data_IF_581082490722
#
_entry.id   IF_581082490722
#
_cell.length_a   1.000
_cell.length_b   1.000
_cell.length_c   1.000
_cell.angle_alpha   90.00
_cell.angle_beta   90.00
_cell.angle_gamma   90.00
#
_symmetry.space_group_name_H-M   'P 1'
#
loop_
_entity.id
_entity.type
_entity.pdbx_description
1 polymer ?
#
# COMPACT_ATOMS: atom_id res chain seq x y z
N UNK A 1 -0.32 -52.83 -27.53
CA UNK A 1 1.49 -53.53 -27.69
C UNK A 1 1.11 -55.11 -28.30
N UNK A 2 1.67 -55.76 -29.47
CA UNK A 2 1.68 -56.75 -29.94
C UNK A 2 2.49 -57.80 -29.01
N UNK A 3 2.66 -58.64 -28.56
CA UNK A 3 3.97 -59.48 -28.35
C UNK A 3 4.68 -59.38 -29.07
N UNK A 4 6.02 -59.70 -29.32
CA UNK A 4 7.05 -59.86 -29.62
C UNK A 4 7.24 -61.38 -30.62
N UNK A 5 6.49 -62.28 -29.73
CA UNK A 5 6.65 -63.75 -30.52
C UNK A 5 5.60 -63.54 -31.81
N UNK A 6 4.63 -62.48 -32.00
CA UNK A 6 3.52 -62.73 -33.20
C UNK A 6 4.08 -61.39 -34.12
N UNK A 7 5.68 -60.88 -34.32
CA UNK A 7 5.94 -60.05 -34.79
C UNK A 7 7.47 -60.84 -35.56
N UNK A 8 8.23 -61.89 -34.93
CA UNK A 8 9.01 -62.44 -35.60
C UNK A 8 10.19 -61.71 -35.37
N UNK A 9 10.13 -60.37 -34.62
CA UNK A 9 11.66 -59.45 -34.22
C UNK A 9 11.61 -59.13 -33.00
N UNK A 10 12.28 -59.18 -31.83
CA UNK A 10 12.74 -58.61 -30.88
C UNK A 10 12.07 -56.88 -30.47
N UNK A 11 12.72 -56.40 -31.62
CA UNK A 11 12.51 -54.75 -31.91
C UNK A 11 12.01 -54.02 -32.82
N UNK A 12 10.99 -53.37 -32.76
CA UNK A 12 10.10 -52.70 -33.32
C UNK A 12 10.23 -51.19 -33.40
N UNK A 13 10.25 -50.34 -34.29
CA UNK A 13 9.96 -48.63 -34.30
C UNK A 13 8.56 -48.28 -34.78
N UNK A 14 8.11 -47.43 -33.75
CA UNK A 14 6.75 -47.10 -33.94
C UNK A 14 7.04 -45.40 -34.39
N UNK A 15 6.49 -45.16 -35.57
CA UNK A 15 6.19 -43.96 -35.56
C UNK A 15 4.85 -43.33 -35.38
N UNK A 16 4.72 -42.61 -35.05
CA UNK A 16 3.03 -41.79 -34.89
C UNK A 16 3.04 -40.43 -35.62
N UNK A 17 2.20 -39.72 -36.13
CA UNK A 17 2.19 -38.66 -36.95
C UNK A 17 0.71 -38.39 -36.19
N UNK A 18 0.00 -37.31 -35.85
CA UNK A 18 -1.23 -36.71 -35.44
C UNK A 18 -1.70 -36.02 -35.24
N UNK A 19 -2.92 -35.15 -34.62
CA UNK A 19 -4.01 -34.41 -34.60
C UNK A 19 -4.75 -35.08 -33.46
N UNK A 20 -4.96 -34.70 -32.08
CA UNK A 20 -5.60 -34.95 -31.29
C UNK A 20 -6.55 -33.35 -31.27
N UNK A 21 -8.20 -33.67 -31.01
CA UNK A 21 -9.14 -32.84 -30.52
C UNK A 21 -9.78 -33.58 -29.59
N UNK A 22 -9.86 -32.98 -28.39
CA UNK A 22 -10.72 -33.36 -27.01
C UNK A 22 -11.84 -32.17 -26.70
N UNK A 23 -13.01 -32.50 -26.67
CA UNK A 23 -13.85 -31.68 -26.24
C UNK A 23 -14.63 -32.12 -25.05
N UNK A 24 -14.33 -31.49 -23.70
CA UNK A 24 -15.54 -31.59 -22.97
C UNK A 24 -16.43 -30.91 -22.58
N UNK A 25 -17.79 -31.43 -22.04
CA UNK A 25 -18.96 -31.22 -22.39
C UNK A 25 -19.38 -30.32 -20.99
N UNK A 26 -19.34 -28.97 -20.56
CA UNK A 26 -19.83 -28.64 -19.58
C UNK A 26 -20.87 -27.96 -19.04
N UNK A 27 -21.43 -29.12 -18.97
CA UNK A 27 -23.44 -29.39 -18.74
C UNK A 27 -23.90 -28.78 -17.34
N UNK A 28 -22.35 -28.90 -16.44
CA UNK A 28 -22.73 -28.81 -14.92
C UNK A 28 -22.27 -27.39 -14.59
N UNK A 29 -21.01 -26.91 -15.40
CA UNK A 29 -20.48 -26.00 -15.29
C UNK A 29 -19.67 -25.31 -14.60
N UNK A 30 -18.86 -26.90 -14.72
CA UNK A 30 -17.61 -26.94 -14.08
C UNK A 30 -16.64 -25.87 -14.21
N UNK A 31 -16.56 -26.16 -15.88
CA UNK A 31 -15.41 -25.31 -16.39
C UNK A 31 -15.52 -23.86 -16.34
N UNK A 32 -16.71 -23.76 -16.46
CA UNK A 32 -17.37 -22.51 -16.47
C UNK A 32 -17.30 -21.56 -15.16
N UNK A 33 -17.44 -22.15 -14.03
CA UNK A 33 -17.03 -21.74 -12.62
C UNK A 33 -15.26 -21.62 -12.64
N UNK A 34 -14.59 -22.89 -13.23
CA UNK A 34 -12.98 -22.36 -13.06
C UNK A 34 -12.64 -21.24 -13.85
N UNK A 35 -13.25 -20.83 -14.84
CA UNK A 35 -13.11 -19.56 -15.47
C UNK A 35 -12.97 -18.37 -15.17
N UNK A 36 -14.97 -18.69 -14.59
CA UNK A 36 -15.20 -17.52 -13.57
C UNK A 36 -13.98 -17.15 -12.46
N UNK A 37 -13.65 -17.85 -11.59
CA UNK A 37 -13.02 -18.29 -10.47
C UNK A 37 -11.74 -17.50 -11.37
N UNK A 38 -11.24 -17.90 -11.97
CA UNK A 38 -9.85 -17.50 -12.70
C UNK A 38 -10.06 -16.03 -13.31
N UNK A 39 -10.39 -15.64 -13.42
CA UNK A 39 -11.02 -13.87 -14.11
C UNK A 39 -11.29 -13.06 -12.41
N UNK A 40 -12.22 -13.53 -11.50
CA UNK A 40 -12.33 -12.94 -10.31
C UNK A 40 -11.11 -12.97 -9.95
N UNK A 41 -10.08 -13.87 -9.39
CA UNK A 41 -8.64 -13.52 -9.24
C UNK A 41 -7.54 -12.58 -10.27
N UNK A 42 -7.90 -12.59 -11.05
CA UNK A 42 -7.47 -11.70 -11.76
C UNK A 42 -8.06 -10.37 -11.89
N UNK A 43 -9.38 -10.54 -11.38
CA UNK A 43 -9.82 -8.57 -11.09
C UNK A 43 -9.43 -8.54 -9.33
N UNK A 44 -9.69 -9.33 -8.90
CA UNK A 44 -8.32 -9.15 -7.59
C UNK A 44 -6.96 -8.90 -7.18
N UNK A 45 -6.41 -9.21 -8.28
CA UNK A 45 -5.20 -8.96 -8.28
C UNK A 45 -5.06 -7.72 -8.64
N UNK A 46 -5.95 -7.18 -10.14
CA UNK A 46 -5.87 -5.71 -9.68
C UNK A 46 -6.32 -4.85 -9.10
N UNK A 47 -6.83 -5.08 -8.21
CA UNK A 47 -7.85 -4.33 -7.57
C UNK A 47 -6.74 -4.19 -6.29
N UNK A 48 -5.73 -5.37 -6.00
CA UNK A 48 -4.42 -5.51 -4.72
C UNK A 48 -3.27 -4.34 -5.48
N UNK A 49 -3.26 -4.54 -7.10
CA UNK A 49 -2.32 -3.19 -7.78
C UNK A 49 -2.28 -2.38 -7.35
N UNK A 50 -3.70 -1.68 -7.28
CA UNK A 50 -3.90 -0.25 -7.07
C UNK A 50 -3.96 -0.25 -5.67
N UNK A 51 -4.27 -1.34 -4.98
CA UNK A 51 -4.04 -0.96 -3.35
C UNK A 51 -2.07 -0.70 -3.12
N UNK A 52 -1.18 -1.66 -3.77
CA UNK A 52 -0.34 -1.02 -3.73
C UNK A 52 0.68 0.05 -4.10
N UNK A 53 -0.49 0.38 -5.15
CA UNK A 53 0.06 2.18 -6.02
C UNK A 53 -0.44 3.04 -5.19
N UNK A 54 -1.54 3.12 -4.51
CA UNK A 54 -1.67 3.79 -3.33
C UNK A 54 -0.88 3.90 -2.18
N UNK A 55 -0.66 2.97 -1.69
CA UNK A 55 0.47 2.82 -0.75
C UNK A 55 1.72 3.21 -1.19
N UNK A 56 2.29 3.29 -2.17
CA UNK A 56 3.57 3.71 -2.42
C UNK A 56 3.45 5.04 -2.88
N UNK A 57 1.99 6.08 -3.09
CA UNK A 57 1.55 7.39 -3.14
C UNK A 57 2.05 7.83 -2.15
N UNK A 58 1.19 6.96 -0.89
CA UNK A 58 1.12 7.57 0.07
C UNK A 58 2.88 7.61 0.98
N UNK A 59 3.88 6.72 0.49
CA UNK A 59 5.18 6.58 1.02
C UNK A 59 5.98 7.47 0.85
N UNK A 60 5.92 8.35 -0.64
CA UNK A 60 6.32 9.10 -1.44
C UNK A 60 6.12 10.54 -0.56
N UNK A 61 4.85 10.31 -0.30
CA UNK A 61 3.92 11.83 -0.17
C UNK A 61 4.69 12.27 1.27
N UNK A 62 4.67 11.02 2.31
CA UNK A 62 5.12 11.24 3.78
C UNK A 62 6.62 11.58 4.12
N UNK A 63 7.25 10.74 3.07
CA UNK A 63 8.81 10.52 2.78
C UNK A 63 9.19 12.37 2.73
N UNK A 64 8.59 12.31 1.43
CA UNK A 64 8.75 14.22 1.33
C UNK A 64 8.33 14.97 2.04
N UNK A 65 7.07 14.88 2.56
CA UNK A 65 6.64 15.94 3.91
C UNK A 65 7.49 15.86 5.01
N UNK A 66 7.83 14.72 4.83
CA UNK A 66 9.10 14.79 6.38
C UNK A 66 9.88 15.20 6.01
N UNK A 67 10.41 15.15 4.64
CA UNK A 67 11.82 15.61 4.49
C UNK A 67 11.83 17.78 4.39
N UNK A 68 10.64 18.11 3.99
CA UNK A 68 10.49 19.36 4.15
C UNK A 68 10.21 19.59 5.78
N UNK A 69 10.02 18.99 6.31
CA UNK A 69 9.59 19.30 7.50
C UNK A 69 11.25 19.72 8.69
N UNK A 70 11.97 18.13 8.07
CA UNK A 70 13.69 18.38 8.69
C UNK A 70 14.10 19.82 8.17
N UNK A 71 14.08 20.37 6.88
CA UNK A 71 14.27 21.43 6.48
C UNK A 71 14.13 22.91 6.80
N UNK A 72 12.80 22.95 7.31
CA UNK A 72 12.10 23.48 7.44
C UNK A 72 12.48 23.90 9.15
N UNK A 73 13.03 22.64 10.01
CA UNK A 73 13.54 22.54 11.26
C UNK A 73 15.11 22.94 11.21
N UNK A 74 15.78 22.71 10.17
CA UNK A 74 17.26 22.59 10.64
C UNK A 74 17.30 24.55 10.28
N UNK A 75 16.81 25.10 9.68
CA UNK A 75 16.50 26.82 9.45
C UNK A 75 16.00 27.07 10.74
N UNK A 76 15.81 26.40 11.79
CA UNK A 76 15.35 26.31 13.17
C UNK A 76 16.44 26.24 14.14
N UNK A 77 16.59 25.37 14.02
CA UNK A 77 18.08 24.95 14.08
C UNK A 77 18.88 25.70 14.14
N UNK A 78 19.87 25.85 13.08
CA UNK A 78 20.68 27.42 12.77
C UNK A 78 20.40 28.83 13.25
N UNK A 79 18.85 28.96 13.28
CA UNK A 79 18.72 30.02 14.43
C UNK A 79 19.07 30.03 15.85
N UNK A 80 18.94 28.65 16.34
CA UNK A 80 18.50 28.28 17.55
C UNK A 80 20.63 28.37 18.09
N UNK A 81 20.84 27.98 16.98
CA UNK A 81 22.68 27.48 17.49
C UNK A 81 23.50 28.85 17.10
N UNK A 82 23.22 30.05 16.61
CA UNK A 82 23.66 31.43 16.71
C UNK A 82 23.52 31.71 17.79
N UNK A 83 22.22 31.86 18.57
CA UNK A 83 21.59 32.57 19.30
C UNK A 83 22.38 31.57 20.78
N UNK A 84 22.75 30.94 20.66
CA UNK A 84 23.61 29.91 21.74
C UNK A 84 25.06 30.11 21.84
N UNK A 85 25.20 30.43 20.71
CA UNK A 85 26.84 30.78 20.58
C UNK A 85 26.86 32.24 21.29
N UNK A 86 26.10 33.28 20.85
CA UNK A 86 26.33 34.37 21.13
C UNK A 86 25.62 34.27 22.71
N UNK A 87 25.13 33.41 22.97
CA UNK A 87 25.17 33.37 25.08
C UNK A 87 25.92 32.84 25.39
N UNK A 88 26.76 31.67 24.91
CA UNK A 88 28.19 31.08 25.43
C UNK A 88 29.19 32.16 25.41
N UNK A 89 29.30 32.86 24.60
CA UNK A 89 30.12 34.11 24.46
C UNK A 89 30.15 34.75 25.22
N UNK A 90 29.24 35.75 26.01
CA UNK A 90 28.89 36.48 27.01
C UNK A 90 29.27 35.62 28.20
N UNK A 91 28.42 34.58 28.60
CA UNK A 91 28.85 33.72 29.49
C UNK A 91 30.39 33.88 29.84
N UNK A 92 31.23 33.15 28.67
CA UNK A 92 32.25 33.60 28.92
C UNK A 92 33.05 34.45 28.84
N UNK A 93 32.90 35.70 28.48
CA UNK A 93 33.54 37.41 28.94
C UNK A 93 33.29 37.49 30.33
N UNK A 94 31.84 37.21 31.01
CA UNK A 94 31.33 37.63 32.27
C UNK A 94 32.56 36.93 33.28
N UNK A 95 32.85 35.60 32.56
CA UNK A 95 33.40 34.70 33.86
C UNK A 95 34.91 35.48 33.59
N UNK A 96 35.44 35.64 32.75
CA UNK A 96 36.50 36.24 32.62
C UNK A 96 37.24 37.40 33.22
N UNK A 97 35.60 38.09 33.14
CA UNK A 97 35.61 39.49 34.08
C UNK A 97 35.53 39.44 35.50
N UNK A 98 35.08 38.00 36.28
CA UNK A 98 34.88 37.67 37.39
C UNK A 98 33.52 38.14 37.82
N UNK A 99 33.04 38.72 36.89
CA UNK A 99 31.08 39.08 37.06
C UNK A 99 30.55 37.52 37.65
N UNK A 100 30.76 36.90 36.96
CA UNK A 100 29.90 35.35 36.98
C UNK A 100 31.07 34.26 37.32
N UNK A 101 30.42 32.90 37.86
CA UNK A 101 31.17 31.75 38.58
C UNK A 101 31.07 30.76 36.92
N UNK A 102 32.64 30.09 37.31
CA UNK A 102 32.82 29.41 36.09
C UNK A 102 31.76 28.55 35.87
N UNK A 103 30.81 27.96 36.68
CA UNK A 103 29.36 26.82 36.24
C UNK A 103 28.80 27.62 35.34
N UNK A 104 28.61 29.08 35.24
CA UNK A 104 27.50 29.87 34.38
C UNK A 104 28.30 29.50 32.78
N UNK A 105 29.61 29.36 32.65
CA UNK A 105 30.29 29.24 31.27
C UNK A 105 30.39 27.45 30.92
N UNK A 106 30.29 26.74 31.78
CA UNK A 106 30.02 25.38 31.42
C UNK A 106 28.56 24.72 31.41
N UNK A 107 27.35 25.79 32.14
CA UNK A 107 26.25 25.30 31.60
C UNK A 107 25.83 26.00 30.26
N UNK A 108 26.12 27.38 29.73
CA UNK A 108 26.35 28.03 28.35
C UNK A 108 26.95 26.87 27.29
N UNK A 109 27.97 26.48 27.71
CA UNK A 109 28.63 25.47 26.80
C UNK A 109 27.76 24.41 26.56
N UNK A 110 27.37 23.61 27.61
CA UNK A 110 26.48 22.21 27.62
C UNK A 110 25.10 22.26 26.74
N UNK A 111 24.39 23.83 26.84
CA UNK A 111 23.58 24.25 26.17
C UNK A 111 23.72 24.09 24.50
N UNK A 112 25.47 24.75 24.18
CA UNK A 112 25.63 25.00 22.74
C UNK A 112 26.02 23.78 22.44
N UNK A 113 26.71 22.85 23.04
CA UNK A 113 26.04 21.23 22.37
C UNK A 113 25.12 20.40 22.34
N UNK A 114 23.91 20.54 23.31
CA UNK A 114 22.92 20.03 22.87
C UNK A 114 21.93 20.91 21.29
N UNK A 115 22.31 21.85 21.53
CA UNK A 115 21.49 22.52 20.61
C UNK A 115 22.24 21.84 18.44
N UNK A 116 23.82 22.08 18.69
CA UNK A 116 24.55 21.35 17.89
C UNK A 116 24.17 19.92 17.39
N UNK A 117 23.66 19.21 18.66
CA UNK A 117 23.96 17.63 18.70
C UNK A 117 22.25 17.47 18.34
N UNK A 118 21.18 18.69 18.07
CA UNK A 118 20.31 18.58 17.68
C UNK A 118 20.17 18.81 16.10
N UNK A 119 20.85 19.88 15.68
CA UNK A 119 21.30 20.13 14.36
C UNK A 119 21.74 18.83 13.58
N UNK A 120 22.63 18.10 14.08
CA UNK A 120 23.26 17.13 13.39
C UNK A 120 22.27 15.90 13.03
N UNK A 121 21.53 16.00 14.41
CA UNK A 121 20.30 14.64 13.85
C UNK A 121 19.34 15.17 13.00
N UNK A 122 18.88 16.26 13.08
CA UNK A 122 18.15 16.44 11.72
C UNK A 122 18.85 16.54 10.54
N UNK A 123 20.09 17.11 10.09
CA UNK A 123 20.73 16.85 9.07
C UNK A 123 20.72 15.77 8.75
N UNK A 124 21.02 14.74 9.48
CA UNK A 124 21.22 13.01 9.33
C UNK A 124 19.83 12.63 8.89
N UNK A 125 18.70 13.01 9.71
CA UNK A 125 17.21 12.83 9.40
C UNK A 125 16.80 12.96 7.76
N UNK A 126 17.00 14.10 7.69
CA UNK A 126 16.96 14.26 6.01
C UNK A 126 17.85 13.88 4.85
N UNK A 127 18.71 13.45 5.34
CA UNK A 127 20.13 12.64 4.65
C UNK A 127 19.15 11.11 4.13
N UNK A 128 18.62 10.73 5.65
CA UNK A 128 18.08 9.19 5.34
C UNK A 128 16.94 9.72 5.00
N UNK A 129 15.95 10.39 4.65
CA UNK A 129 14.71 10.77 4.23
C UNK A 129 14.50 10.76 2.50
N UNK A 130 15.70 11.94 2.40
CA UNK A 130 16.43 11.72 0.65
C UNK A 130 16.68 10.32 0.02
N UNK A 131 17.27 9.36 1.00
CA UNK A 131 17.82 8.15 -0.02
C UNK A 131 16.72 7.05 0.13
N UNK A 132 15.75 7.42 1.30
CA UNK A 132 14.31 6.66 1.30
C UNK A 132 13.23 7.51 0.29
N UNK A 133 13.33 8.50 -0.08
CA UNK A 133 12.73 8.92 -1.29
C UNK A 133 13.43 8.33 -2.47
N UNK A 134 14.42 8.22 -2.81
CA UNK A 134 15.19 7.43 -4.28
C UNK A 134 14.70 6.58 -3.86
N UNK A 135 14.84 5.73 -2.55
CA UNK A 135 14.25 3.61 -3.13
C UNK A 135 12.88 4.08 -3.24
N UNK A 136 12.14 4.39 -2.68
CA UNK A 136 10.45 4.76 -3.17
C UNK A 136 10.67 5.16 -4.63
N UNK A 137 10.67 5.37 -5.10
CA UNK A 137 11.37 6.35 -6.57
C UNK A 137 11.82 5.42 -7.43
N UNK A 138 12.77 4.40 -6.77
CA UNK A 138 13.40 2.80 -7.88
C UNK A 138 14.76 3.78 -8.51
N UNK A 139 15.27 4.40 -7.94
CA UNK A 139 16.28 5.64 -8.35
C UNK A 139 17.68 5.43 -7.07
N UNK A 140 18.58 5.65 -7.50
CA UNK A 140 20.16 5.69 -7.16
C UNK A 140 19.98 6.92 -6.75
N UNK A 141 20.59 7.66 -5.31
CA UNK A 141 20.38 8.47 -4.78
C UNK A 141 20.58 9.48 -5.32
N UNK A 142 21.78 9.42 -5.92
CA UNK A 142 22.83 10.64 -6.78
C UNK A 142 21.57 10.67 -7.88
N UNK A 143 20.97 9.90 -8.61
CA UNK A 143 19.78 10.39 -9.46
C UNK A 143 18.63 11.18 -8.95
N UNK A 144 18.42 11.16 -7.51
CA UNK A 144 17.63 12.36 -7.44
C UNK A 144 17.96 13.55 -7.53
N UNK A 145 16.74 14.43 -8.47
CA UNK A 145 16.92 15.84 -8.05
C UNK A 145 17.10 16.26 -7.17
N UNK A 146 18.04 17.74 -7.19
CA UNK A 146 17.89 18.64 -6.20
C UNK A 146 16.62 18.78 -5.74
N UNK A 147 16.37 18.48 -4.59
CA UNK A 147 15.40 19.00 -4.01
C UNK A 147 15.26 20.33 -3.34
N UNK A 148 14.06 21.09 -3.20
CA UNK A 148 14.27 22.93 -3.17
C UNK A 148 13.35 22.77 -1.57
N UNK A 149 13.40 23.12 -0.46
CA UNK A 149 13.03 23.64 0.45
C UNK A 149 11.39 24.19 0.30
N UNK A 150 10.88 23.97 0.45
CA UNK A 150 9.30 24.70 0.84
C UNK A 150 8.66 24.84 2.21
N UNK A 151 7.58 25.42 2.43
CA UNK A 151 6.60 25.72 3.48
C UNK A 151 5.73 24.25 3.10
N UNK A 152 5.51 23.68 4.11
CA UNK A 152 4.69 22.83 4.93
C UNK A 152 3.03 22.87 4.04
N UNK A 153 2.24 22.58 3.74
CA UNK A 153 1.09 22.59 3.21
C UNK A 153 0.07 22.96 4.34
N UNK A 154 -0.80 23.74 4.34
CA UNK A 154 -1.73 23.96 5.46
C UNK A 154 -2.94 22.80 5.11
N UNK A 155 -3.05 22.30 6.31
CA UNK A 155 -4.11 21.18 6.35
C UNK A 155 -5.73 21.69 6.89
N UNK A 156 -6.50 21.79 6.11
CA UNK A 156 -7.82 22.35 6.42
C UNK A 156 -7.93 21.57 7.49
N UNK A 157 -8.60 21.87 8.17
CA UNK A 157 -9.48 21.78 9.69
C UNK A 157 -10.67 21.39 9.76
N UNK A 158 -11.12 20.68 8.64
CA UNK A 158 -12.45 19.99 8.32
C UNK A 158 -12.51 17.96 7.52
N UNK A 159 -12.70 17.61 8.34
CA UNK A 159 -13.61 16.23 8.24
C UNK A 159 -13.99 16.21 7.09
N UNK A 160 -14.11 16.10 5.88
CA UNK A 160 -15.70 15.91 5.10
C UNK A 160 -16.69 15.33 6.07
N UNK A 161 -17.70 16.15 5.93
CA UNK A 161 -18.91 15.40 7.02
C UNK A 161 -19.50 14.11 6.27
N UNK A 162 -19.25 14.30 5.16
CA UNK A 162 -19.65 12.91 4.37
C UNK A 162 -18.79 11.82 3.97
N UNK A 163 -18.00 11.39 5.13
CA UNK A 163 -16.50 10.77 4.82
C UNK A 163 -17.60 9.44 5.47
N UNK A 164 -18.45 9.39 4.67
CA UNK A 164 -19.71 8.22 5.13
C UNK A 164 -18.84 6.39 4.79
N UNK A 165 -19.35 5.52 5.18
CA UNK A 165 -19.04 4.39 4.92
C UNK A 165 -19.11 3.81 3.56
N UNK A 166 -19.81 5.19 2.99
CA UNK A 166 -19.78 4.85 0.87
C UNK A 166 -18.35 4.80 0.51
N UNK A 167 -17.53 5.47 1.36
CA UNK A 167 -16.22 6.11 0.92
C UNK A 167 -14.94 4.91 1.18
N UNK A 168 -15.72 4.08 2.32
CA UNK A 168 -14.51 2.38 2.88
C UNK A 168 -14.83 1.74 1.61
N UNK A 169 -15.98 1.38 1.38
CA UNK A 169 -16.51 0.43 0.04
C UNK A 169 -15.69 0.64 -1.16
N UNK A 170 -15.30 2.13 -1.25
CA UNK A 170 -14.33 2.23 -2.57
C UNK A 170 -12.99 2.03 -2.33
N UNK A 171 -12.29 1.40 -1.20
CA UNK A 171 -10.93 1.13 -0.93
C UNK A 171 -10.57 0.13 -1.96
N UNK A 172 -9.60 -0.25 -2.70
CA UNK A 172 -9.30 -1.31 -3.26
C UNK A 172 -8.88 -2.64 -2.90
N UNK A 173 -8.25 -1.98 -1.52
CA UNK A 173 -8.16 -3.77 -0.63
C UNK A 173 -9.38 -4.76 -0.32
N UNK A 174 -10.41 -3.85 -0.12
CA UNK A 174 -11.75 -4.29 -0.03
C UNK A 174 -11.98 -4.76 -1.05
N UNK A 175 -11.76 -4.32 -2.18
CA UNK A 175 -12.15 -4.62 -3.68
C UNK A 175 -11.80 -6.18 -4.25
N UNK A 176 -10.58 -5.92 -3.21
CA UNK A 176 -9.80 -7.49 -3.62
C UNK A 176 -10.34 -8.37 -3.11
N UNK A 177 -10.32 -8.25 -1.62
CA UNK A 177 -11.03 -9.46 -0.78
C UNK A 177 -12.31 -9.90 -1.00
N UNK A 178 -13.20 -9.09 -1.62
CA UNK A 178 -14.29 -8.92 -2.14
C UNK A 178 -14.67 -9.97 -3.02
N UNK A 179 -13.44 -9.51 -4.04
CA UNK A 179 -13.47 -10.52 -5.74
C UNK A 179 -12.71 -11.94 -5.35
N UNK A 180 -11.81 -12.35 -3.74
CA UNK A 180 -11.40 -12.85 -3.52
C UNK A 180 -12.88 -14.16 -2.96
N UNK A 181 -13.15 -13.82 -2.80
CA UNK A 181 -14.88 -14.11 -2.15
C UNK A 181 -15.38 -14.98 -2.93
N UNK A 182 -15.51 -14.30 -4.33
CA UNK A 182 -16.07 -14.54 -5.66
C UNK A 182 -15.69 -15.74 -6.02
N UNK A 183 -13.93 -15.04 -6.31
CA UNK A 183 -13.70 -16.82 -6.81
C UNK A 183 -13.66 -17.82 -5.69
N UNK A 184 -13.20 -18.16 -4.73
CA UNK A 184 -14.00 -18.74 -3.66
C UNK A 184 -14.91 -19.57 -3.78
N UNK A 185 -16.13 -18.71 -4.05
CA UNK A 185 -17.56 -19.08 -4.35
C UNK A 185 -17.27 -19.90 -5.59
N UNK A 186 -17.64 -19.48 -7.09
CA UNK A 186 -16.66 -20.28 -8.69
C UNK A 186 -15.59 -21.44 -7.90
N UNK A 187 -15.30 -21.37 -7.68
CA UNK A 187 -14.23 -22.76 -6.77
C UNK A 187 -15.52 -23.75 -6.22
N UNK A 188 -15.78 -23.40 -5.12
CA UNK A 188 -17.15 -24.41 -4.46
C UNK A 188 -17.85 -24.68 -5.10
N UNK A 189 -18.60 -23.56 -6.53
CA UNK A 189 -19.43 -24.69 -7.45
C UNK A 189 -18.51 -25.58 -8.07
N UNK A 190 -17.37 -25.07 -8.87
CA UNK A 190 -16.48 -26.10 -9.59
C UNK A 190 -16.07 -27.25 -8.67
N UNK A 191 -15.98 -27.51 -7.44
CA UNK A 191 -15.60 -28.44 -6.59
C UNK A 191 -17.16 -29.73 -6.63
N UNK A 192 -18.28 -28.77 -6.48
CA UNK A 192 -19.94 -29.44 -6.68
C UNK A 192 -19.69 -30.14 -7.96
N UNK A 193 -19.70 -29.20 -9.18
CA UNK A 193 -20.21 -30.20 -10.20
C UNK A 193 -18.93 -31.31 -10.22
N UNK A 194 -17.91 -31.46 -9.40
CA UNK A 194 -17.37 -32.54 -10.01
C UNK A 194 -17.87 -34.13 -9.08
N UNK A 195 -19.70 -33.91 -8.63
CA UNK A 195 -20.32 -35.28 -8.06
C UNK A 195 -21.23 -35.41 -9.14
N UNK A 196 -21.01 -34.71 -10.70
CA UNK A 196 -22.14 -35.09 -11.82
C UNK A 196 -21.00 -35.83 -12.73
N UNK A 197 -21.72 -36.90 -13.73
CA UNK A 197 -21.16 -37.21 -14.59
C UNK A 197 -20.37 -36.37 -15.49
N UNK A 198 -19.01 -36.46 -16.20
CA UNK A 198 -17.99 -35.97 -17.16
C UNK A 198 -18.60 -36.32 -18.22
N UNK A 199 -18.89 -35.93 -19.51
CA UNK A 199 -18.88 -36.10 -21.00
C UNK A 199 -17.71 -35.76 -21.81
N UNK A 200 -16.92 -36.30 -22.09
CA UNK A 200 -15.93 -35.80 -23.43
C UNK A 200 -16.14 -36.75 -24.63
N UNK A 201 -15.76 -36.07 -25.52
CA UNK A 201 -15.41 -36.74 -27.08
C UNK A 201 -14.08 -35.98 -27.45
N UNK A 202 -13.10 -37.64 -27.87
CA UNK A 202 -11.87 -36.87 -29.06
C UNK A 202 -12.10 -37.45 -30.06
N UNK A 203 -11.35 -37.09 -30.65
CA UNK A 203 -11.24 -37.48 -32.04
C UNK A 203 -9.66 -37.22 -32.01
N UNK A 204 -9.10 -37.98 -32.93
CA UNK A 204 -8.09 -37.87 -33.33
C UNK A 204 -7.88 -39.06 -34.55
N UNK A 205 -6.70 -37.86 -35.84
CA UNK A 205 -7.16 -38.14 -36.99
C UNK A 205 -4.78 -38.07 -37.18
N UNK A 206 -4.34 -39.43 -38.39
CA UNK A 206 -3.05 -39.36 -37.55
C UNK A 206 -2.68 -40.23 -38.86
N UNK A 207 -1.37 -40.91 -38.53
CA UNK A 207 -0.62 -42.00 -39.25
C UNK A 207 0.34 -42.49 -38.55
N UNK A 208 0.06 -43.72 -38.63
CA UNK A 208 0.70 -44.63 -37.85
C UNK A 208 1.70 -45.82 -38.47
N UNK A 209 2.92 -46.09 -38.20
CA UNK A 209 3.34 -47.03 -38.63
C UNK A 209 4.48 -47.45 -37.81
N UNK A 210 4.94 -49.05 -38.52
CA UNK A 210 5.50 -49.47 -37.58
C UNK A 210 6.98 -49.52 -38.95
N UNK A 211 6.91 -49.04 -40.00
CA UNK A 211 7.63 -48.91 -40.81
C UNK A 211 8.36 -47.56 -40.88
N UNK A 212 9.10 -46.40 -40.64
CA UNK A 212 9.14 -45.45 -41.25
C UNK A 212 9.03 -45.11 -42.60
N UNK A 213 9.71 -45.99 -43.33
CA UNK A 213 9.41 -45.50 -44.98
C UNK A 213 7.85 -45.96 -45.68
N UNK A 214 6.55 -46.54 -45.05
CA UNK A 214 5.27 -46.20 -45.11
C UNK A 214 4.90 -45.81 -44.35
N UNK A 215 5.31 -44.90 -43.19
CA UNK A 215 4.10 -43.69 -42.49
C UNK A 215 3.51 -42.92 -43.75
N UNK A 216 3.57 -42.10 -44.66
CA UNK A 216 2.87 -41.28 -45.25
C UNK A 216 2.23 -41.97 -46.17
N UNK A 217 2.23 -43.02 -46.63
CA UNK A 217 1.52 -44.39 -47.23
C UNK A 217 -0.51 -44.33 -46.58
N UNK A 218 -0.95 -44.32 -47.64
CA UNK A 218 -2.61 -44.62 -47.69
C UNK A 218 -2.79 -45.53 -46.25
N UNK A 219 -2.06 -46.86 -45.96
CA UNK A 219 -2.37 -47.82 -45.34
C UNK A 219 -1.90 -47.55 -43.72
N UNK A 220 -1.11 -46.53 -43.74
CA UNK A 220 -1.18 -45.70 -42.27
C UNK A 220 -1.71 -44.74 -41.74
N UNK A 221 -3.00 -44.17 -42.23
CA UNK A 221 -3.89 -43.70 -41.96
C UNK A 221 -3.91 -44.01 -41.15
N UNK A 222 -4.53 -43.45 -39.71
CA UNK A 222 -5.76 -43.63 -38.63
C UNK A 222 -6.64 -42.47 -38.56
N UNK A 223 -7.62 -42.99 -37.93
CA UNK A 223 -8.61 -42.27 -37.29
C UNK A 223 -9.71 -42.80 -36.46
N UNK A 224 -9.62 -42.09 -35.24
CA UNK A 224 -10.85 -42.15 -33.86
C UNK A 224 -11.45 -41.57 -33.30
N UNK A 225 -12.44 -41.93 -32.86
CA UNK A 225 -13.51 -40.95 -32.91
C UNK A 225 -13.82 -41.68 -31.70
N UNK A 226 -13.91 -41.25 -30.34
CA UNK A 226 -13.87 -41.66 -28.78
C UNK A 226 -14.66 -40.87 -27.76
N UNK A 227 -15.95 -41.31 -27.87
CA UNK A 227 -17.26 -40.63 -26.43
C UNK A 227 -16.58 -41.28 -25.62
N UNK A 228 -16.88 -40.30 -24.12
CA UNK A 228 -16.18 -40.93 -23.45
C UNK A 228 -17.25 -40.59 -21.96
N UNK A 229 -17.99 -41.41 -21.34
CA UNK A 229 -18.37 -41.08 -20.01
C UNK A 229 -17.88 -40.81 -18.89
N UNK A 230 -17.21 -40.35 -18.06
CA UNK A 230 -16.48 -40.61 -16.57
C UNK A 230 -17.98 -40.52 -15.22
N UNK A 231 -18.20 -41.49 -14.63
CA UNK A 231 -19.14 -41.57 -13.52
C UNK A 231 -18.74 -41.82 -12.37
N UNK A 232 -18.59 -40.79 -11.28
CA UNK A 232 -17.37 -41.55 -10.58
C UNK A 232 -17.98 -41.87 -9.27
N UNK A 233 -19.03 -43.21 -9.38
CA UNK A 233 -19.28 -43.90 -8.03
C UNK A 233 -18.75 -44.13 -7.03
N UNK A 234 -18.01 -44.58 -7.08
CA UNK A 234 -16.71 -44.76 -6.06
C UNK A 234 -15.39 -44.39 -5.91
N UNK A 235 -15.11 -43.05 -5.35
CA UNK A 235 -13.94 -42.50 -4.97
C UNK A 235 -13.31 -42.03 -3.62
N UNK A 236 -13.74 -42.86 -2.64
CA UNK A 236 -13.31 -43.56 -1.52
C UNK A 236 -13.70 -41.98 -0.43
N UNK A 237 -14.33 -41.45 -0.82
CA UNK A 237 -14.77 -40.04 -0.22
C UNK A 237 -13.34 -38.68 -0.58
N UNK A 238 -12.80 -38.90 -1.69
CA UNK A 238 -12.24 -37.87 -1.77
C UNK A 238 -12.79 -36.97 -2.78
N UNK A 239 -14.14 -36.55 -3.51
CA UNK A 239 -14.88 -35.75 -3.81
C UNK A 239 -15.46 -34.74 -2.64
N UNK A 240 -15.47 -35.55 -1.47
CA UNK A 240 -16.72 -34.69 -0.19
C UNK A 240 -15.51 -34.10 0.33
N UNK A 241 -14.20 -34.60 0.05
CA UNK A 241 -12.91 -34.28 1.12
C UNK A 241 -12.48 -32.53 0.30
N UNK A 242 -12.55 -32.84 -0.59
CA UNK A 242 -12.68 -31.78 -2.31
C UNK A 242 -13.46 -31.11 -2.10
N UNK A 243 -14.55 -31.12 -2.18
CA UNK A 243 -15.65 -30.15 -1.68
C UNK A 243 -15.55 -29.36 -0.57
N UNK A 244 -15.52 -29.57 0.83
CA UNK A 244 -15.56 -29.63 2.19
C UNK A 244 -13.79 -28.72 2.36
N UNK A 245 -12.95 -28.95 1.78
CA UNK A 245 -11.44 -28.43 1.48
C UNK A 245 -12.59 -26.44 0.95
N UNK A 246 -12.82 -26.83 -0.76
CA UNK A 246 -13.08 -25.37 -1.17
C UNK A 246 -14.37 -24.71 -0.49
N UNK A 247 -15.48 -25.37 0.46
CA UNK A 247 -16.21 -24.61 1.39
C UNK A 247 -15.34 -24.16 2.48
N UNK A 248 -14.22 -24.90 2.78
CA UNK A 248 -13.54 -24.31 4.32
C UNK A 248 -12.65 -22.68 3.94
N UNK A 249 -11.89 -23.16 2.31
CA UNK A 249 -11.65 -21.53 1.62
C UNK A 249 -12.37 -20.48 1.64
N UNK A 250 -13.98 -20.77 1.38
CA UNK A 250 -14.98 -20.00 1.22
C UNK A 250 -14.94 -19.26 2.22
N UNK A 251 -15.20 -20.01 3.35
CA UNK A 251 -15.79 -19.53 4.97
C UNK A 251 -14.08 -18.66 4.97
N UNK A 252 -12.85 -18.79 4.93
CA UNK A 252 -11.55 -18.56 5.60
C UNK A 252 -11.72 -16.83 4.67
N UNK A 253 -11.94 -16.96 3.32
CA UNK A 253 -12.42 -15.75 2.32
C UNK A 253 -13.25 -14.47 2.88
N UNK A 254 -14.60 -15.03 2.86
CA UNK A 254 -15.37 -14.56 3.74
C UNK A 254 -14.97 -13.85 5.09
N UNK A 255 -14.52 -14.47 5.89
CA UNK A 255 -13.73 -14.16 7.44
C UNK A 255 -12.37 -13.02 7.10
N UNK A 256 -11.70 -13.41 5.56
CA UNK A 256 -11.17 -12.18 5.76
C UNK A 256 -11.39 -11.12 5.20
N UNK A 257 -12.44 -10.93 4.35
CA UNK A 257 -13.14 -9.93 3.69
C UNK A 257 -13.62 -8.81 5.08
N UNK A 258 -14.48 -9.91 5.73
CA UNK A 258 -14.75 -8.86 6.63
C UNK A 258 -13.95 -8.42 8.15
N UNK A 259 -12.90 -9.18 7.91
CA UNK A 259 -11.66 -8.48 8.58
C UNK A 259 -10.92 -7.22 8.22
N UNK A 260 -10.88 -7.20 6.86
CA UNK A 260 -10.64 -6.17 6.27
C UNK A 260 -11.32 -4.78 6.20
N UNK A 261 -12.83 -5.12 6.28
CA UNK A 261 -13.46 -3.84 6.51
C UNK A 261 -13.26 -3.41 7.55
N UNK A 262 -13.41 -4.21 8.46
CA UNK A 262 -13.19 -3.32 10.48
C UNK A 262 -11.93 -2.76 10.38
N UNK A 263 -10.94 -3.75 9.58
CA UNK A 263 -9.76 -2.93 9.92
C UNK A 263 -9.93 -1.86 9.03
N UNK A 264 -10.24 -1.41 8.00
CA UNK A 264 -10.76 -0.41 7.41
C UNK A 264 -11.19 0.83 8.27
N UNK A 265 -12.61 0.27 8.67
CA UNK A 265 -13.58 1.31 9.24
C UNK A 265 -12.59 1.97 11.01
N UNK A 266 -11.92 0.97 11.48
CA UNK A 266 -10.94 1.52 12.76
C UNK A 266 -9.87 2.43 12.09
N UNK A 267 -9.06 1.86 10.96
CA UNK A 267 -8.44 2.68 10.32
C UNK A 267 -8.41 4.69 10.27
N UNK A 268 -9.61 4.78 9.53
CA UNK A 268 -10.45 5.87 9.54
C UNK A 268 -10.94 6.15 10.56
N UNK A 269 -11.59 5.86 11.37
CA UNK A 269 -12.01 6.21 12.90
C UNK A 269 -10.83 6.60 13.60
N UNK A 270 -9.70 5.93 13.79
CA UNK A 270 -8.37 6.69 14.28
C UNK A 270 -7.80 7.69 13.38
N UNK A 271 -7.57 7.82 12.16
CA UNK A 271 -6.96 8.59 11.55
C UNK A 271 -8.09 10.22 11.93
N UNK A 272 -9.25 9.74 11.89
CA UNK A 272 -10.36 10.96 12.06
C UNK A 272 -10.52 11.92 13.54
N UNK A 273 -9.88 11.00 14.51
CA UNK A 273 -9.96 11.04 15.38
C UNK A 273 -8.37 11.57 15.86
N UNK A 274 -7.16 11.34 15.31
CA UNK A 274 -5.80 12.06 15.15
C UNK A 274 -6.10 13.40 14.51
N UNK A 275 -6.88 13.63 13.83
CA UNK A 275 -6.79 15.09 13.04
C UNK A 275 -7.50 15.68 13.83
N UNK A 276 -9.08 15.78 14.14
CA UNK A 276 -9.22 16.07 15.39
C UNK A 276 -8.35 16.69 16.72
N UNK A 277 -7.28 15.60 17.30
CA UNK A 277 -6.50 16.23 18.43
C UNK A 277 -5.68 16.61 17.77
N UNK A 278 -4.82 16.49 16.77
CA UNK A 278 -3.81 17.35 16.14
C UNK A 278 -4.37 18.86 16.18
N UNK A 279 -5.44 19.22 15.63
CA UNK A 279 -6.55 20.29 15.18
C UNK A 279 -6.14 21.25 16.59
N UNK A 280 -7.03 20.92 17.33
CA UNK A 280 -6.91 21.36 18.87
C UNK A 280 -5.20 21.36 19.02
N UNK A 281 -4.36 20.89 19.38
CA UNK A 281 -3.37 21.47 20.04
C UNK A 281 -2.78 22.13 19.31
N UNK A 282 -2.56 22.02 17.79
CA UNK A 282 -2.17 23.56 16.89
C UNK A 282 -2.86 24.52 17.23
N UNK A 283 -4.03 25.08 17.90
CA UNK A 283 -4.46 26.03 18.46
C UNK A 283 -4.03 26.20 19.61
N UNK A 284 -3.59 25.43 20.67
CA UNK A 284 -2.95 25.86 22.27
C UNK A 284 -1.27 25.99 21.36
N UNK A 285 -0.85 25.47 20.79
CA UNK A 285 0.75 25.94 20.16
C UNK A 285 0.59 27.09 19.64
N UNK A 286 -0.87 27.65 18.69
CA UNK A 286 -0.58 28.96 18.49
C UNK A 286 -0.01 29.96 19.65
N UNK A 287 -1.49 29.81 20.70
CA UNK A 287 -1.15 30.55 21.59
C UNK A 287 -0.03 30.80 22.14
N UNK A 288 0.77 29.92 22.23
CA UNK A 288 2.09 29.51 23.12
C UNK A 288 3.68 30.21 21.93
N UNK A 289 3.53 29.70 20.86
CA UNK A 289 4.31 30.92 19.67
C UNK A 289 3.71 32.12 20.10
N UNK A 290 2.76 32.83 20.06
CA UNK A 290 2.65 34.09 20.28
C UNK A 290 2.65 34.69 21.27
N UNK A 291 2.28 34.06 22.81
CA UNK A 291 2.33 34.25 24.14
C UNK A 291 4.58 34.73 24.09
N UNK A 292 5.07 33.40 23.54
CA UNK A 292 6.54 33.55 23.27
C UNK A 292 7.29 34.41 22.58
N UNK A 293 7.05 35.06 21.63
CA UNK A 293 7.02 35.89 20.74
C UNK A 293 6.60 37.11 21.07
N UNK A 294 5.78 37.67 21.71
CA UNK A 294 5.71 39.17 22.76
C UNK A 294 6.70 38.98 23.98
N UNK A 295 6.87 37.86 24.66
CA UNK A 295 8.16 38.14 25.48
C UNK A 295 9.32 38.44 24.87
N UNK A 296 9.63 37.54 23.98
CA UNK A 296 10.79 37.94 23.03
C UNK A 296 10.99 39.56 22.97
N UNK A 297 9.84 40.08 22.06
CA UNK A 297 9.45 41.45 21.63
C UNK A 297 9.97 42.23 23.43
N UNK A 298 9.49 42.07 24.17
CA UNK A 298 9.52 42.81 25.43
C UNK A 298 11.14 42.63 26.00
N UNK A 299 11.59 41.38 25.73
CA UNK A 299 13.01 41.35 26.20
C UNK A 299 14.06 42.61 25.37
N UNK A 300 13.54 42.10 24.02
CA UNK A 300 14.05 42.95 23.00
C UNK A 300 14.24 44.58 23.64
N UNK A 301 13.51 44.60 23.65
CA UNK A 301 12.86 46.43 24.18
C UNK A 301 13.70 46.66 25.21
N UNK A 302 13.82 45.91 26.80
CA UNK A 302 14.21 46.33 27.96
C UNK A 302 15.68 46.16 27.68
N UNK A 303 16.59 45.53 26.83
CA UNK A 303 17.96 45.14 26.52
C UNK A 303 18.44 46.59 25.94
N UNK A 304 17.42 46.80 24.92
CA UNK A 304 17.99 48.26 24.07
C UNK A 304 17.64 49.43 24.66
N UNK A 305 17.15 49.53 25.71
CA UNK A 305 16.71 50.53 26.96
C UNK A 305 18.02 50.77 28.06
N UNK A 306 18.47 49.58 27.64
CA UNK A 306 19.82 49.50 28.95
C UNK A 306 19.34 48.59 29.99
N UNK A 307 17.70 48.51 30.33
CA UNK A 307 17.48 48.25 31.57
C UNK A 307 17.61 46.96 32.16
N UNK A 308 17.79 45.82 31.30
CA UNK A 308 17.92 44.45 31.28
C UNK A 308 19.41 44.26 30.41
N UNK A 309 19.92 43.14 31.15
CA UNK A 309 21.14 41.98 30.44
C UNK A 309 21.13 41.70 29.07
N UNK A 310 21.68 42.21 27.77
CA UNK A 310 21.55 41.61 26.27
C UNK A 310 20.98 39.37 26.87
N UNK A 311 21.30 38.97 27.81
CA UNK A 311 21.21 37.74 27.77
C UNK A 311 19.80 36.96 28.29
N UNK A 312 18.73 38.14 29.02
CA UNK A 312 17.87 37.72 29.11
C UNK A 312 16.97 37.87 27.22
N UNK A 313 17.40 38.55 26.56
CA UNK A 313 16.55 38.52 25.16
C UNK A 313 17.23 37.22 24.47
N UNK A 314 18.46 37.20 24.45
CA UNK A 314 18.81 35.65 23.96
C UNK A 314 17.84 34.16 24.73
N UNK A 315 17.88 34.51 25.47
CA UNK A 315 16.88 32.98 26.77
C UNK A 315 15.65 33.12 25.89
N UNK A 316 15.18 34.98 25.64
CA UNK A 316 13.98 34.62 25.41
C UNK A 316 13.57 33.84 23.76
N UNK A 317 14.33 34.71 22.92
CA UNK A 317 14.62 33.97 21.69
C UNK A 317 14.84 32.26 21.52
N UNK A 318 15.71 31.80 22.92
CA UNK A 318 15.92 30.47 22.56
C UNK A 318 14.54 30.08 22.97
N UNK A 319 13.98 30.45 23.78
CA UNK A 319 12.34 29.89 23.75
C UNK A 319 11.48 30.22 22.89
N UNK A 320 11.31 31.08 22.11
CA UNK A 320 10.48 30.84 21.11
C UNK A 320 11.05 30.08 19.90
N UNK A 321 11.68 30.22 19.28
CA UNK A 321 12.77 29.11 18.47
C UNK A 321 11.87 27.53 18.72
N UNK A 322 12.30 26.93 20.21
CA UNK A 322 11.71 26.27 20.69
C UNK A 322 10.43 25.77 20.73
N UNK A 323 9.70 26.69 20.86
CA UNK A 323 8.19 27.11 20.47
C UNK A 323 7.54 26.83 18.99
N UNK A 324 8.50 27.41 18.46
CA UNK A 324 8.88 27.32 16.61
C UNK A 324 8.78 25.91 15.98
N UNK A 325 10.13 25.31 16.87
CA UNK A 325 10.24 23.70 16.11
C UNK A 325 8.96 23.27 16.68
N UNK A 326 8.42 23.55 17.63
CA UNK A 326 7.17 22.41 18.12
C UNK A 326 5.99 22.48 17.26
N UNK A 327 5.85 23.59 17.29
CA UNK A 327 4.81 24.15 15.84
C UNK A 327 5.45 23.68 13.90
N UNK A 328 5.89 23.32 13.98
CA UNK A 328 6.66 22.82 12.66
C UNK A 328 6.73 21.40 13.05
N UNK A 329 6.72 20.48 13.88
CA UNK A 329 6.88 19.27 14.48
C UNK A 329 5.07 18.66 14.40
N UNK A 330 4.55 19.84 14.63
CA UNK A 330 2.53 19.89 14.81
C UNK A 330 2.53 19.71 13.28
N UNK A 331 2.72 20.88 12.90
CA UNK A 331 2.38 20.95 11.35
C UNK A 331 2.70 20.11 10.60
N UNK A 332 3.54 19.07 10.44
CA UNK A 332 4.43 17.93 9.83
C UNK A 332 2.92 16.21 10.48
N UNK A 333 2.97 16.24 11.68
CA UNK A 333 2.10 15.33 11.57
C UNK A 333 0.89 15.59 11.60
N UNK A 334 0.22 16.97 11.46
CA UNK A 334 -0.88 17.04 10.72
C UNK A 334 -1.36 16.71 9.15
N UNK A 335 -0.48 17.26 8.94
CA UNK A 335 0.02 16.84 7.21
C UNK A 335 0.42 14.82 6.86
N UNK A 336 1.42 14.39 8.01
CA UNK A 336 0.80 13.01 7.41
C UNK A 336 -0.42 12.33 8.23
N UNK A 337 -1.09 12.64 8.93
CA UNK A 337 -2.31 12.37 9.38
C UNK A 337 -3.54 12.28 8.75
N UNK A 338 -3.50 13.42 7.79
CA UNK A 338 -4.52 13.98 6.55
C UNK A 338 -3.96 13.07 5.25
N UNK A 339 -2.73 13.32 4.78
CA UNK A 339 -2.17 11.63 3.82
C UNK A 339 -2.75 10.63 4.38
N UNK A 340 -2.37 10.09 5.55
CA UNK A 340 -3.31 8.44 5.91
C UNK A 340 -4.42 8.66 6.11
N UNK A 341 -5.67 9.82 6.44
CA UNK A 341 -6.70 9.57 6.06
C UNK A 341 -7.15 9.69 4.64
N UNK A 342 -6.39 10.45 3.81
CA UNK A 342 -7.09 10.10 2.38
C UNK A 342 -6.59 8.64 1.83
N UNK A 343 -5.76 8.15 2.06
CA UNK A 343 -4.85 6.74 1.80
C UNK A 343 -6.27 5.96 2.97
N UNK A 344 -6.76 5.89 3.83
CA UNK A 344 -7.83 5.48 4.76
C UNK A 344 -8.79 5.59 3.87
N UNK A 345 -8.98 6.65 2.89
CA UNK A 345 -10.39 6.55 2.42
C UNK A 345 -10.28 6.16 1.25
N UNK A 346 -9.39 5.39 0.80
CA UNK A 346 -9.07 4.79 -0.54
C UNK A 346 -8.58 5.64 -2.03
N UNK A 347 -8.31 6.90 -1.06
CA UNK A 347 -7.60 7.72 -2.41
C UNK A 347 -8.02 8.14 -3.67
N UNK A 348 -9.30 7.82 -3.99
CA UNK A 348 -9.76 8.38 -4.75
C UNK A 348 -10.43 6.94 -6.39
N UNK A 349 -10.01 5.47 -5.25
CA UNK A 349 -9.94 4.64 -6.13
C UNK A 349 -11.62 4.21 -6.75
N UNK A 350 -11.80 3.69 -8.43
CA UNK A 350 -12.89 3.31 -8.25
C UNK A 350 -12.97 2.50 -8.68
N UNK A 351 -13.47 1.35 -8.70
CA UNK A 351 -13.22 -0.02 -9.33
C UNK A 351 -14.21 -0.52 -11.12
N UNK A 352 -13.25 -0.04 -11.62
CA UNK A 352 -13.75 0.22 -13.01
C UNK A 352 -14.55 -1.71 -13.38
N UNK A 353 -14.41 -2.75 -12.49
CA UNK A 353 -15.65 -3.67 -13.01
C UNK A 353 -16.61 -3.63 -12.70
N UNK A 354 -16.79 -2.78 -11.48
CA UNK A 354 -17.85 -2.76 -10.38
C UNK A 354 -19.22 -1.55 -11.82
N UNK A 355 -18.46 -0.72 -12.29
CA UNK A 355 -18.92 0.21 -13.54
C UNK A 355 -19.59 -0.49 -14.73
N UNK A 356 -18.78 -1.66 -15.11
CA UNK A 356 -19.07 -2.36 -16.25
C UNK A 356 -20.59 -3.08 -16.19
N UNK A 357 -20.60 -4.38 -14.65
CA UNK A 357 -21.85 -4.39 -14.10
C UNK A 357 -22.64 -3.62 -14.08
N UNK A 358 -22.42 -2.47 -13.81
CA UNK A 358 -24.19 -1.62 -13.51
C UNK A 358 -24.40 -1.15 -15.10
N UNK A 359 -23.66 -1.17 -15.73
CA UNK A 359 -23.92 -0.67 -17.47
C UNK A 359 -24.39 -2.16 -17.82
N UNK A 360 -24.44 -3.44 -18.10
CA UNK A 360 -24.77 -4.52 -18.55
C UNK A 360 -26.31 -4.76 -17.74
N UNK A 361 -26.34 -4.16 -16.18
CA UNK A 361 -27.69 -4.71 -15.50
C UNK A 361 -28.53 -3.60 -16.03
N UNK A 362 -28.20 -2.32 -16.28
CA UNK A 362 -29.09 -1.53 -16.68
C UNK A 362 -29.37 -1.63 -18.41
N UNK A 363 -28.53 -2.43 -18.60
CA UNK A 363 -28.95 -2.64 -20.26
C UNK A 363 -29.98 -3.90 -20.24
N UNK A 364 -30.00 -4.74 -19.38
CA UNK A 364 -30.83 -6.01 -19.87
C UNK A 364 -32.09 -5.84 -19.25
N UNK A 365 -32.57 -4.89 -18.38
CA UNK A 365 -33.27 -3.99 -18.03
C UNK A 365 -34.25 -3.46 -18.78
N UNK A 366 -33.20 -2.61 -19.86
CA UNK A 366 -34.15 -1.85 -21.09
C UNK A 366 -34.47 -2.64 -22.07
N UNK A 367 -33.83 -4.10 -22.23
CA UNK A 367 -34.32 -5.10 -23.62
C UNK A 367 -35.43 -5.58 -23.30
N UNK A 368 -35.27 -6.02 -21.72
CA UNK A 368 -36.77 -6.43 -21.36
C UNK A 368 -38.30 -6.09 -21.44
N UNK A 369 -38.23 -4.58 -21.44
CA UNK A 369 -39.24 -3.80 -21.63
C UNK A 369 -39.91 -3.81 -23.19
N UNK A 370 -40.12 -3.85 -23.93
CA UNK A 370 -40.69 -3.67 -25.30
C UNK A 370 -41.84 -4.72 -25.39
N UNK A 371 -43.06 -4.32 -25.50
CA UNK A 371 -44.38 -4.78 -26.06
C UNK A 371 -44.10 -5.99 -26.60
#
# INVERSE_FOLDING_TARGET
LIPSQFLGFSWYNQADLGAQLKYDFDWWGKQRATLEAALDQAHAAEAQRSAAALALQYAVADTYFGWQADQARLQLADQALATQQQFSRIADLRVKQGVDLPDEAQKARAQLAAVQEMRVALEGSAKIRRVSLASLLGVAPEQLPELQPRPLPRVDEGIPANAALDLISRRPDIAASRWQVEAALRQTDAARAEFFPDFSISAMAGLSSIDLGKLFTAGSRTFALTPALHLPIFNGGALKANYGVSKAQLDAAIAQYDSTVLGAAREVATQALGAQQIAARRVVQRTRVDAQRQLLANAQARAAQGVRDARESLVAKAQWLQQRDAAVQLQAQAVATDLALVKALGGGYRDASAADRNADATSSVTAGARP
#
